data_IF_315767895092
#
_entry.id   IF_315767895092
#
_cell.length_a   1.000
_cell.length_b   1.000
_cell.length_c   1.000
_cell.angle_alpha   90.00
_cell.angle_beta   90.00
_cell.angle_gamma   90.00
#
_symmetry.space_group_name_H-M   'P 1'
#
loop_
_entity.id
_entity.type
_entity.pdbx_description
1 polymer ?
#
# COMPACT_ATOMS: atom_id res chain seq x y z
N UNK A 1 2.46 -22.35 -25.06
CA UNK A 1 3.68 -21.63 -24.15
C UNK A 1 3.93 -20.40 -23.85
N UNK A 2 3.16 -19.62 -25.23
CA UNK A 2 3.12 -17.98 -24.79
C UNK A 2 2.81 -17.48 -23.58
N UNK A 3 1.00 -18.20 -23.70
CA UNK A 3 -0.05 -18.19 -22.80
C UNK A 3 0.48 -18.23 -21.09
N UNK A 4 2.08 -19.06 -20.99
CA UNK A 4 1.97 -19.55 -19.52
C UNK A 4 3.02 -18.10 -19.32
N UNK A 5 3.85 -17.98 -20.02
CA UNK A 5 5.15 -16.52 -20.32
C UNK A 5 4.47 -15.75 -19.92
N UNK A 6 3.09 -15.40 -20.58
CA UNK A 6 2.42 -13.86 -20.39
C UNK A 6 2.30 -14.13 -18.46
N UNK A 7 0.85 -15.11 -18.43
CA UNK A 7 1.06 -15.56 -16.95
C UNK A 7 1.75 -15.14 -15.70
N UNK A 8 3.05 -15.26 -15.86
CA UNK A 8 3.97 -14.61 -15.18
C UNK A 8 4.64 -13.38 -15.26
N UNK A 9 4.23 -12.39 -16.40
CA UNK A 9 4.28 -10.90 -16.63
C UNK A 9 3.79 -10.22 -15.44
N UNK A 10 2.31 -10.47 -15.14
CA UNK A 10 1.87 -9.91 -14.43
C UNK A 10 2.09 -9.00 -13.02
N UNK A 11 2.66 -9.75 -12.47
CA UNK A 11 3.90 -9.33 -11.39
C UNK A 11 4.56 -8.88 -11.31
N UNK A 12 5.34 -8.59 -12.86
CA UNK A 12 6.51 -7.29 -13.64
C UNK A 12 5.57 -6.06 -13.67
N UNK A 13 4.13 -6.41 -13.88
CA UNK A 13 4.06 -4.92 -14.52
C UNK A 13 2.26 -4.59 -13.46
N UNK A 14 2.42 -5.33 -12.16
CA UNK A 14 1.54 -4.61 -11.15
C UNK A 14 1.41 -3.35 -11.41
N UNK A 15 0.68 -2.91 -10.68
CA UNK A 15 0.43 -1.27 -10.06
C UNK A 15 0.30 -1.20 -8.26
N UNK A 16 1.14 -0.56 -7.26
CA UNK A 16 1.41 -0.27 -6.90
C UNK A 16 -0.43 -0.20 -6.05
N UNK A 17 -0.79 -0.79 -4.64
CA UNK A 17 -1.76 -1.13 -3.67
C UNK A 17 -2.84 -2.34 -4.44
N UNK A 18 -2.55 -3.07 -5.30
CA UNK A 18 -3.37 -4.19 -6.07
C UNK A 18 -2.51 -5.62 -5.52
N UNK A 19 -3.59 -6.54 -5.11
CA UNK A 19 -3.00 -7.35 -4.85
C UNK A 19 -2.11 -8.46 -5.32
N UNK A 20 -0.83 -8.74 -5.14
CA UNK A 20 0.05 -9.64 -5.77
C UNK A 20 0.11 -10.98 -6.42
N UNK A 21 -0.84 -11.48 -5.54
CA UNK A 21 -1.03 -13.07 -5.01
C UNK A 21 -2.63 -13.21 -5.41
N UNK A 22 -3.21 -14.05 -5.27
CA UNK A 22 -4.76 -14.45 -5.47
C UNK A 22 -5.37 -15.01 -3.97
N UNK A 23 -3.96 -15.25 -3.37
CA UNK A 23 -4.62 -16.04 -2.52
C UNK A 23 -3.68 -16.04 -1.18
N UNK A 24 -4.02 -15.85 0.37
CA UNK A 24 -3.23 -15.87 1.15
C UNK A 24 -3.44 -14.30 1.98
N UNK A 25 -4.36 -13.81 1.42
CA UNK A 25 -4.73 -12.75 1.69
C UNK A 25 -5.72 -12.18 2.56
N UNK A 26 -5.61 -11.83 3.47
CA UNK A 26 -6.59 -11.33 4.72
C UNK A 26 -7.27 -9.95 4.18
N UNK A 27 -7.94 -9.24 3.79
CA UNK A 27 -8.94 -8.10 3.34
C UNK A 27 -9.93 -7.56 4.26
N UNK A 28 -9.89 -6.61 4.98
CA UNK A 28 -10.99 -6.07 5.46
C UNK A 28 -11.28 -4.66 5.11
N UNK A 29 -13.10 -4.12 4.79
CA UNK A 29 -13.45 -2.83 4.85
C UNK A 29 -13.76 -2.03 6.08
N UNK A 30 -13.41 -0.75 5.48
CA UNK A 30 -13.08 0.44 6.48
C UNK A 30 -13.85 1.70 5.73
N UNK A 31 -14.58 2.47 6.28
CA UNK A 31 -14.91 3.53 5.86
C UNK A 31 -13.62 4.74 6.52
N UNK A 32 -13.08 5.21 5.17
CA UNK A 32 -11.83 6.11 4.89
C UNK A 32 -12.43 7.72 5.44
N UNK A 33 -11.37 8.05 6.28
CA UNK A 33 -12.06 9.33 7.08
C UNK A 33 -10.29 10.30 7.30
N UNK A 34 -10.68 11.21 6.51
CA UNK A 34 -8.99 11.78 7.11
C UNK A 34 -9.36 13.25 6.50
N UNK A 35 -8.66 14.45 7.45
CA UNK A 35 -8.36 15.73 6.62
C UNK A 35 -7.35 16.31 5.76
N UNK A 36 -8.34 16.34 5.28
CA UNK A 36 -7.61 17.26 3.71
C UNK A 36 -6.57 18.65 3.78
N UNK A 37 -5.82 17.91 3.56
CA UNK A 37 -4.68 19.25 4.38
C UNK A 37 -3.74 19.88 3.75
N UNK A 38 -3.86 19.84 2.24
CA UNK A 38 -4.01 21.16 0.95
C UNK A 38 -4.30 19.99 -0.21
N UNK A 39 -4.71 21.77 -1.14
CA UNK A 39 -5.51 21.16 -2.56
C UNK A 39 -4.52 20.25 -3.11
N UNK A 40 -3.06 20.22 -3.36
CA UNK A 40 -2.64 19.41 -3.98
C UNK A 40 -1.77 17.89 -3.53
N UNK A 41 -2.49 17.93 -2.09
CA UNK A 41 -1.86 16.76 -1.19
C UNK A 41 -2.92 15.14 -1.37
N UNK A 42 -2.62 14.56 -1.57
CA UNK A 42 -3.46 13.76 -0.81
C UNK A 42 -2.91 12.46 -0.65
N UNK A 43 -3.15 11.55 0.33
CA UNK A 43 -2.68 10.83 0.94
C UNK A 43 -3.48 9.42 0.84
N UNK A 44 -4.66 9.27 0.39
CA UNK A 44 -5.55 8.40 0.58
C UNK A 44 -5.54 7.83 -1.16
N UNK A 45 -4.04 7.19 -1.30
CA UNK A 45 -3.75 5.98 -2.82
C UNK A 45 -3.73 5.03 -2.29
N UNK A 46 -3.63 3.92 -3.26
CA UNK A 46 -3.49 2.87 -3.22
C UNK A 46 -2.18 2.46 -2.70
N UNK A 47 -1.61 1.47 -2.24
CA UNK A 47 -0.22 1.08 -1.12
C UNK A 47 -0.09 1.82 -0.02
N UNK A 48 -0.88 2.85 0.48
CA UNK A 48 -0.64 3.69 1.55
C UNK A 48 -0.42 2.87 2.95
N UNK A 49 0.07 2.76 3.81
CA UNK A 49 -0.03 2.70 5.18
C UNK A 49 -1.13 3.03 5.89
N UNK A 50 -2.19 2.27 6.38
CA UNK A 50 -3.17 3.08 7.30
C UNK A 50 -3.22 2.94 8.55
N UNK A 51 -4.11 3.56 9.19
CA UNK A 51 -4.38 3.86 11.10
C UNK A 51 -5.30 3.23 11.12
N UNK A 52 -6.23 2.88 12.30
CA UNK A 52 -7.02 2.85 13.06
C UNK A 52 -7.50 3.86 13.73
N UNK A 53 -8.70 4.84 13.51
CA UNK A 53 -8.92 6.10 14.25
C UNK A 53 -9.62 5.31 15.72
N UNK A 54 -10.12 6.28 16.03
CA UNK A 54 -10.76 5.67 17.91
C UNK A 54 -12.73 5.27 17.63
N UNK A 55 -12.53 5.84 16.51
CA UNK A 55 -14.19 5.45 15.98
C UNK A 55 -14.33 4.79 14.35
N UNK A 56 -13.49 3.70 14.48
CA UNK A 56 -13.33 2.68 13.99
C UNK A 56 -13.05 3.38 12.44
N UNK A 57 -13.39 4.18 11.75
CA UNK A 57 -12.56 4.60 10.64
C UNK A 57 -11.07 4.66 10.19
N UNK A 58 -10.46 4.79 8.98
CA UNK A 58 -8.93 4.48 8.79
C UNK A 58 -8.70 5.56 8.20
N UNK A 59 -7.22 5.90 8.53
CA UNK A 59 -6.79 7.17 7.51
C UNK A 59 -5.28 7.14 6.97
N UNK A 60 -4.85 7.72 6.09
CA UNK A 60 -3.61 7.41 5.74
C UNK A 60 -2.35 7.56 6.45
N UNK A 61 -1.49 7.13 6.83
CA UNK A 61 -0.28 7.51 8.14
C UNK A 61 -0.66 7.18 9.34
N UNK A 62 -0.20 8.07 10.38
CA UNK A 62 -0.42 7.95 11.68
C UNK A 62 -0.03 9.42 12.27
N UNK A 63 -0.99 9.59 12.81
CA UNK A 63 -1.20 11.29 13.60
C UNK A 63 -0.32 11.16 14.80
N UNK A 64 -0.41 10.01 15.51
CA UNK A 64 -0.01 9.69 17.15
C UNK A 64 0.12 8.22 17.57
N UNK A 65 -0.71 8.14 18.36
CA UNK A 65 -0.84 6.24 18.63
C UNK A 65 -1.57 5.36 18.37
N UNK A 66 -2.48 5.99 17.06
CA UNK A 66 -3.60 4.78 16.92
C UNK A 66 -2.58 3.91 16.16
N UNK A 67 -3.13 2.76 16.30
CA UNK A 67 -2.44 1.59 15.18
C UNK A 67 -2.70 1.91 14.12
N UNK A 68 -1.30 1.11 13.53
CA UNK A 68 -1.27 1.11 12.21
C UNK A 68 -1.73 -0.17 11.53
N UNK A 69 -2.77 -0.45 11.11
CA UNK A 69 -3.24 -1.61 10.54
C UNK A 69 -3.61 -2.53 9.07
N UNK A 70 -2.67 -1.95 8.53
CA UNK A 70 -2.35 -2.59 6.80
C UNK A 70 -2.39 -1.53 6.14
N UNK A 71 -2.63 -1.91 5.15
CA UNK A 71 -1.81 -1.23 3.53
C UNK A 71 -3.68 -1.01 2.93
N UNK A 72 -3.78 0.41 1.79
CA UNK A 72 -5.05 0.33 1.31
C UNK A 72 -4.42 0.01 0.18
N UNK A 73 -5.78 -1.11 0.31
CA UNK A 73 -5.60 -1.72 -1.53
C UNK A 73 -6.68 -0.97 -2.72
N UNK A 74 -5.90 -1.07 -3.65
CA UNK A 74 -6.73 -0.69 -4.94
C UNK A 74 -7.88 -1.50 -5.40
N UNK A 75 -8.82 -0.56 -6.09
CA UNK A 75 -9.88 -1.26 -6.81
C UNK A 75 -9.95 -0.82 -8.02
N UNK A 76 -10.92 -1.07 -9.06
CA UNK A 76 -11.36 -0.65 -10.69
C UNK A 76 -10.93 0.18 -11.13
N UNK A 77 -11.55 1.07 -9.47
CA UNK A 77 -12.00 2.49 -9.46
C UNK A 77 -10.83 3.51 -9.33
N UNK A 78 -9.85 2.87 -8.33
CA UNK A 78 -8.84 3.77 -7.95
C UNK A 78 -7.33 2.67 -7.66
N UNK A 79 -6.97 2.36 -9.04
CA UNK A 79 -5.41 1.54 -9.14
C UNK A 79 -4.39 2.54 -9.95
N UNK A 80 -4.68 4.01 -10.37
CA UNK A 80 -3.93 4.31 -11.29
C UNK A 80 -3.42 5.22 -10.24
N UNK A 81 -1.99 5.56 -11.01
CA UNK A 81 -1.29 6.89 -9.61
C UNK A 81 -1.77 8.03 -10.34
N UNK A 82 -2.66 8.71 -11.20
CA UNK A 82 -3.34 9.81 -11.70
C UNK A 82 -4.13 10.19 -10.16
N UNK A 83 -4.01 11.74 -10.03
CA UNK A 83 -4.49 12.29 -9.30
C UNK A 83 -5.98 12.37 -8.65
N UNK A 84 -6.51 11.43 -10.27
CA UNK A 84 -8.33 10.96 -9.73
C UNK A 84 -8.38 9.77 -9.67
N UNK A 85 -7.43 9.17 -8.93
CA UNK A 85 -7.08 7.65 -8.79
C UNK A 85 -7.01 7.61 -7.31
N UNK A 86 -7.22 8.49 -6.60
CA UNK A 86 -7.17 8.16 -4.93
C UNK A 86 -8.72 8.07 -4.29
N UNK A 87 -8.91 7.23 -3.50
CA UNK A 87 -10.29 7.62 -2.52
C UNK A 87 -10.55 9.16 -1.77
N UNK A 88 -11.60 9.03 -1.45
CA UNK A 88 -12.14 10.43 -0.72
C UNK A 88 -12.12 9.85 0.78
N UNK A 89 -12.48 11.12 1.46
CA UNK A 89 -12.81 10.90 2.82
C UNK A 89 -14.61 10.80 2.81
N UNK A 90 -15.16 9.47 3.45
CA UNK A 90 -15.95 9.28 3.60
C UNK A 90 -16.33 7.81 2.19
N UNK A 91 -15.81 7.40 1.61
CA UNK A 91 -15.33 6.13 0.83
C UNK A 91 -15.46 4.94 1.81
N UNK A 92 -15.86 4.01 1.10
CA UNK A 92 -15.37 2.67 1.91
C UNK A 92 -14.20 2.03 1.43
N UNK A 93 -12.96 1.81 2.09
CA UNK A 93 -12.05 1.50 1.43
C UNK A 93 -11.82 -0.13 1.76
N UNK A 94 -10.87 -0.65 1.12
CA UNK A 94 -10.39 -2.11 1.18
C UNK A 94 -9.11 -2.21 1.74
N UNK A 95 -8.76 -2.55 2.98
CA UNK A 95 -7.23 -2.82 3.74
C UNK A 95 -6.92 -4.20 3.92
N UNK A 96 -5.60 -4.18 3.62
CA UNK A 96 -4.85 -5.43 3.42
C UNK A 96 -4.50 -5.53 4.82
N UNK A 97 -4.71 -6.98 5.55
CA UNK A 97 -4.09 -6.77 7.30
C UNK A 97 -3.17 -7.74 6.79
N UNK A 98 -3.41 -8.77 6.05
CA UNK A 98 -2.01 -10.20 5.89
C UNK A 98 -2.42 -10.73 4.95
N UNK A 99 -0.79 -10.44 4.20
CA UNK A 99 -0.49 -11.00 2.47
C UNK A 99 0.17 -10.47 1.66
N UNK A 100 -0.25 -10.45 0.30
CA UNK A 100 1.02 -10.17 -0.47
C UNK A 100 0.02 -8.43 -1.27
N UNK A 101 1.32 -7.53 -1.44
CA UNK A 101 1.05 -6.83 -2.39
C UNK A 101 1.81 -5.86 -3.20
N UNK A 102 1.51 -5.09 -4.07
CA UNK A 102 2.23 -4.43 -5.10
C UNK A 102 2.35 -3.29 -4.05
N UNK A 103 3.76 -2.34 -4.04
CA UNK A 103 3.99 -1.33 -3.12
C UNK A 103 4.68 -0.80 -4.01
N UNK A 104 5.05 0.74 -3.29
CA UNK A 104 6.17 1.55 -4.03
C UNK A 104 6.65 2.42 -3.35
N UNK A 105 8.15 1.71 -3.43
CA UNK A 105 9.42 2.20 -2.22
C UNK A 105 9.41 3.35 -2.69
N UNK A 106 9.08 4.26 -2.18
CA UNK A 106 9.66 6.19 -2.55
C UNK A 106 10.65 6.53 -2.01
N UNK A 107 11.48 7.08 -2.77
CA UNK A 107 12.70 7.30 -2.09
C UNK A 107 13.98 7.03 -2.00
N UNK A 108 14.34 5.68 -2.53
CA UNK A 108 15.10 4.68 -2.31
C UNK A 108 15.20 3.09 -3.00
N UNK A 109 16.41 2.56 -3.18
CA UNK A 109 15.92 0.89 -3.30
C UNK A 109 16.04 0.53 -2.17
N UNK A 110 14.51 -0.64 -2.44
CA UNK A 110 14.16 -1.43 -2.06
C UNK A 110 15.66 -2.65 -1.70
N UNK A 111 15.33 -3.28 -0.88
CA UNK A 111 16.32 -4.32 -0.28
C UNK A 111 15.41 -5.60 0.08
N UNK A 112 15.81 -6.66 -0.52
CA UNK A 112 15.05 -8.04 -0.32
C UNK A 112 15.44 -8.25 1.15
N UNK A 113 13.89 -8.84 2.00
CA UNK A 113 13.83 -9.06 2.90
C UNK A 113 13.98 -8.52 3.55
N UNK A 114 14.42 -6.86 3.66
CA UNK A 114 14.47 -5.54 4.75
C UNK A 114 12.91 -5.56 5.12
N UNK A 115 13.21 -4.91 6.61
CA UNK A 115 11.75 -4.19 6.81
C UNK A 115 11.24 -3.04 6.34
N UNK A 116 10.45 -2.76 5.94
CA UNK A 116 9.71 -1.81 5.05
C UNK A 116 9.15 -0.68 6.44
N UNK A 117 9.47 0.44 6.14
CA UNK A 117 9.61 1.74 6.92
C UNK A 117 7.73 2.65 6.05
N UNK A 118 7.84 3.47 6.70
CA UNK A 118 7.22 4.38 6.29
C UNK A 118 6.75 6.08 6.66
N UNK A 119 6.28 6.49 5.96
CA UNK A 119 5.81 8.38 6.02
C UNK A 119 5.06 8.70 7.44
N UNK A 120 5.22 9.11 8.19
CA UNK A 120 4.24 9.20 9.58
C UNK A 120 3.07 9.98 8.89
N UNK A 121 3.33 11.25 7.85
CA UNK A 121 2.34 12.01 7.62
C UNK A 121 1.40 11.63 6.73
N UNK A 122 1.45 10.69 5.54
CA UNK A 122 1.47 10.60 4.02
C UNK A 122 0.90 8.84 4.29
N UNK A 123 1.69 8.14 4.78
CA UNK A 123 1.46 6.58 4.64
C UNK A 123 2.65 6.17 3.94
N UNK A 124 2.85 6.89 3.10
CA UNK A 124 4.15 6.57 1.59
C UNK A 124 5.07 5.32 2.60
N UNK A 125 5.52 3.96 1.65
CA UNK A 125 5.99 3.18 1.57
C UNK A 125 7.73 3.31 1.44
N UNK A 126 8.77 3.15 2.23
CA UNK A 126 9.69 3.74 2.11
C UNK A 126 10.50 2.36 3.23
N UNK A 127 12.15 3.10 2.73
CA UNK A 127 13.26 2.32 3.59
C UNK A 127 13.47 3.15 4.33
N UNK A 128 13.04 4.85 4.74
CA UNK A 128 13.46 4.84 5.92
C UNK A 128 12.35 5.65 6.26
N UNK A 129 12.24 6.22 7.64
CA UNK A 129 11.09 6.61 8.03
C UNK A 129 10.79 6.31 9.51
N UNK A 130 9.67 5.70 10.20
CA UNK A 130 8.43 5.21 10.66
C UNK A 130 9.00 3.91 10.43
N UNK A 131 8.91 2.84 12.00
CA UNK A 131 9.15 1.41 11.12
C UNK A 131 7.84 0.70 11.15
N UNK A 132 7.78 -0.20 10.53
CA UNK A 132 6.51 -1.06 9.94
C UNK A 132 7.30 -2.37 10.14
N UNK A 133 6.55 -2.88 11.29
CA UNK A 133 7.83 -4.03 12.12
C UNK A 133 7.17 -5.51 10.95
N UNK A 134 5.77 -5.00 10.97
CA UNK A 134 5.84 -6.50 10.01
C UNK A 134 5.07 -6.21 8.51
N UNK A 135 6.16 -5.91 8.05
CA UNK A 135 5.93 -5.44 6.39
C UNK A 135 7.86 -5.51 5.68
N UNK A 136 7.42 -6.42 4.82
CA UNK A 136 8.58 -6.85 4.64
C UNK A 136 9.06 -6.54 2.75
N UNK A 137 10.26 -6.22 2.31
CA UNK A 137 9.97 -6.53 0.99
C UNK A 137 10.19 -7.87 0.51
N UNK A 138 9.24 -8.65 -0.39
CA UNK A 138 9.09 -9.69 -0.54
C UNK A 138 10.07 -9.98 -2.16
N UNK A 139 9.02 -9.12 -2.94
CA UNK A 139 10.49 -9.32 -4.12
C UNK A 139 10.89 -7.77 -4.43
N UNK A 140 11.89 -7.21 -5.23
CA UNK A 140 12.78 -5.91 -5.80
C UNK A 140 11.84 -5.81 -7.01
N UNK A 141 11.49 -4.66 -7.39
CA UNK A 141 11.29 -4.18 -8.48
C UNK A 141 12.36 -4.79 -9.54
N UNK A 142 12.02 -4.53 -11.09
CA UNK A 142 12.88 -4.23 -12.32
C UNK A 142 14.03 -3.84 -12.27
N UNK A 143 14.18 -3.49 -13.28
CA UNK A 143 15.41 -2.41 -13.77
C UNK A 143 15.03 -0.99 -14.74
N UNK A 144 13.53 -1.38 -14.42
CA UNK A 144 12.80 -0.28 -15.54
C UNK A 144 11.64 0.11 -14.38
N UNK A 145 11.57 -0.08 -13.64
CA UNK A 145 11.12 0.29 -12.40
C UNK A 145 11.15 -0.54 -11.02
N UNK A 146 12.35 0.22 -10.78
CA UNK A 146 12.89 -0.71 -9.02
C UNK A 146 12.05 -0.24 -7.99
N UNK A 147 11.57 0.93 -8.06
CA UNK A 147 10.27 1.22 -7.07
C UNK A 147 9.27 0.57 -6.35
N UNK A 148 8.69 -0.31 -7.79
CA UNK A 148 7.75 -1.23 -7.54
C UNK A 148 8.24 -2.55 -6.93
N UNK A 149 7.62 -2.75 -6.07
CA UNK A 149 7.89 -4.17 -5.60
C UNK A 149 6.37 -5.25 -4.76
N UNK A 150 6.97 -5.89 -4.42
CA UNK A 150 6.09 -7.34 -3.97
C UNK A 150 6.68 -6.90 -2.14
N UNK A 151 5.30 -6.78 -1.51
CA UNK A 151 5.55 -6.26 -0.20
C UNK A 151 4.95 -7.52 0.44
N UNK A 152 5.40 -8.32 1.76
CA UNK A 152 4.45 -9.13 2.11
C UNK A 152 4.31 -8.30 4.04
N UNK A 153 3.19 -8.51 4.16
CA UNK A 153 1.98 -8.32 5.25
C UNK A 153 1.48 -8.89 6.54
N UNK A 154 1.75 -8.54 7.92
CA UNK A 154 1.04 -9.42 8.77
C UNK A 154 0.45 -8.70 9.63
N UNK A 155 -0.26 -7.77 10.01
CA UNK A 155 -0.59 -7.22 11.05
C UNK A 155 -1.99 -7.40 11.91
N UNK A 156 -2.36 -8.53 11.80
CA UNK A 156 -2.95 -9.52 12.62
C UNK A 156 -2.65 -9.19 14.60
#
# INVERSE_FOLDING_TARGET
>A
MEARLNNARPMRSGIAGMLSRDSGNIVESYVLKYAFVQANENYATPSRVVSLASDGTVYPGNTGTDPVIGILVGNMRVVSDSQESWFKSGDTVEVLRAGYIFGNIDGGSATLFADVKYEKKSGKTMMTGENLPKAKVQKVGEANDPQLVELYVDFR
#
